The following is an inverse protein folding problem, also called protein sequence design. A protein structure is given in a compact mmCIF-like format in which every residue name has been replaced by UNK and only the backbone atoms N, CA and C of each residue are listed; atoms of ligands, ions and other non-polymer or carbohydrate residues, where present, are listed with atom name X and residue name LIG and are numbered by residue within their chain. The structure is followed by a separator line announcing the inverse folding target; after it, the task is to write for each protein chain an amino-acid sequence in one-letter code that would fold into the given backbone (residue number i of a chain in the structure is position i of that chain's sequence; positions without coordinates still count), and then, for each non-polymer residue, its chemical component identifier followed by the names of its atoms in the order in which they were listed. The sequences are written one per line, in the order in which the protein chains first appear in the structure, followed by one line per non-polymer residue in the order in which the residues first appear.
data_IF_229709674807
#
_entry.id   IF_229709674807
#
_cell.length_a   1.000
_cell.length_b   1.000
_cell.length_c   1.000
_cell.angle_alpha   90.00
_cell.angle_beta   90.00
_cell.angle_gamma   90.00
#
_symmetry.space_group_name_H-M   'P 1'
#
loop_
_entity.id
_entity.type
_entity.pdbx_description
1 polymer ?
#
# COMPACT_ATOMS: atom_id res chain seq x y z
N UNK A 1 30.71 -42.16 -25.61
CA UNK A 1 31.52 -42.76 -23.90
C UNK A 1 32.17 -41.81 -24.18
N UNK A 2 31.99 -40.94 -22.78
CA UNK A 2 33.00 -39.51 -22.27
C UNK A 2 32.92 -39.91 -20.75
N UNK A 3 34.04 -40.25 -20.43
CA UNK A 3 34.36 -40.70 -19.01
C UNK A 3 34.27 -39.71 -17.91
N UNK A 4 33.62 -39.79 -16.93
CA UNK A 4 33.72 -38.80 -15.99
C UNK A 4 35.00 -38.62 -15.37
N UNK A 5 35.37 -36.93 -15.36
CA UNK A 5 36.79 -36.70 -14.36
C UNK A 5 36.65 -36.96 -13.12
N UNK A 6 37.95 -37.33 -12.33
CA UNK A 6 37.33 -37.17 -10.82
C UNK A 6 37.52 -35.82 -10.04
N UNK A 7 36.54 -35.59 -8.91
CA UNK A 7 36.30 -34.93 -8.14
C UNK A 7 38.05 -34.40 -7.15
N UNK A 8 38.23 -33.10 -7.44
CA UNK A 8 39.11 -33.21 -5.75
C UNK A 8 38.98 -33.33 -4.61
N UNK A 9 39.68 -33.76 -4.15
CA UNK A 9 39.49 -34.19 -2.78
C UNK A 9 39.65 -32.79 -1.82
N UNK A 10 38.74 -31.92 -1.11
CA UNK A 10 39.07 -31.20 -0.47
C UNK A 10 39.75 -30.99 0.65
N UNK A 11 40.48 -30.08 0.75
CA UNK A 11 41.67 -29.62 1.50
C UNK A 11 41.59 -29.88 2.74
N UNK A 12 42.14 -30.27 3.91
CA UNK A 12 41.71 -30.31 5.46
C UNK A 12 41.66 -28.86 6.03
N UNK A 13 40.36 -28.52 7.00
CA UNK A 13 40.70 -27.44 7.23
C UNK A 13 41.62 -26.65 7.81
N UNK A 14 42.30 -25.79 8.32
CA UNK A 14 43.21 -25.54 9.22
C UNK A 14 42.47 -25.68 10.78
N UNK A 15 43.30 -26.22 11.99
CA UNK A 15 43.20 -26.52 13.23
C UNK A 15 42.51 -25.02 13.35
N UNK A 16 41.32 -24.92 14.51
CA UNK A 16 41.08 -24.34 14.99
C UNK A 16 41.61 -23.32 15.69
N UNK A 17 41.83 -21.71 15.57
CA UNK A 17 42.72 -20.90 16.05
C UNK A 17 42.82 -20.81 18.08
N UNK A 18 43.51 -21.90 18.47
CA UNK A 18 44.06 -21.23 19.38
C UNK A 18 44.19 -19.83 19.55
N UNK A 19 43.30 -19.42 20.76
CA UNK A 19 43.71 -18.44 21.02
C UNK A 19 44.66 -17.82 21.17
N UNK A 20 45.71 -16.66 20.71
CA UNK A 20 46.69 -16.21 20.79
C UNK A 20 47.35 -16.17 22.58
N UNK A 21 48.21 -16.18 22.71
CA UNK A 21 48.80 -15.58 23.83
C UNK A 21 48.03 -14.08 24.63
N UNK A 22 48.13 -13.53 24.03
CA UNK A 22 47.48 -11.91 23.88
C UNK A 22 45.97 -12.03 24.39
N UNK A 23 45.04 -12.54 23.61
CA UNK A 23 43.53 -12.90 24.08
C UNK A 23 43.67 -13.66 25.50
N UNK A 24 44.40 -14.87 25.87
CA UNK A 24 44.23 -14.92 27.09
C UNK A 24 44.77 -14.13 27.90
N UNK A 25 45.72 -13.03 27.78
CA UNK A 25 46.44 -12.03 28.75
C UNK A 25 45.41 -11.09 28.82
N UNK A 26 44.32 -10.86 28.05
CA UNK A 26 43.74 -9.97 28.51
C UNK A 26 41.93 -9.77 29.11
N UNK A 27 42.07 -10.99 29.68
CA UNK A 27 40.62 -11.49 31.18
C UNK A 27 41.48 -10.63 31.93
N UNK A 28 40.39 -9.75 32.40
CA UNK A 28 41.04 -9.16 33.70
C UNK A 28 41.25 -9.87 34.47
N UNK A 29 42.67 -9.71 34.57
CA UNK A 29 42.90 -10.53 35.97
C UNK A 29 42.68 -9.48 37.32
N UNK A 30 41.16 -9.72 37.81
CA UNK A 30 40.84 -8.99 38.95
C UNK A 30 42.49 -9.66 40.07
N UNK A 31 42.70 -8.73 40.48
CA UNK A 31 43.79 -8.80 41.54
C UNK A 31 43.23 -10.04 42.49
N UNK A 32 43.28 -10.75 43.22
CA UNK A 32 43.29 -11.78 44.11
C UNK A 32 43.47 -11.48 44.92
N UNK A 33 42.91 -10.57 46.04
CA UNK A 33 43.32 -10.37 47.18
C UNK A 33 43.81 -11.06 47.93
N UNK A 34 44.63 -11.84 47.73
CA UNK A 34 45.06 -13.14 48.42
C UNK A 34 45.05 -12.88 50.00
N UNK A 35 44.09 -12.41 50.93
CA UNK A 35 44.40 -12.03 52.02
C UNK A 35 45.35 -12.72 52.52
N UNK A 36 46.65 -12.30 52.47
CA UNK A 36 48.11 -12.64 53.65
C UNK A 36 48.10 -12.81 54.27
N UNK A 37 48.23 -14.37 54.86
CA UNK A 37 48.12 -14.96 55.93
C UNK A 37 48.76 -14.07 56.93
N UNK A 38 48.32 -13.38 58.10
CA UNK A 38 49.00 -12.59 59.07
C UNK A 38 49.64 -13.59 59.81
N UNK A 39 50.92 -13.72 59.42
CA UNK A 39 51.98 -14.58 60.47
C UNK A 39 51.28 -15.12 61.83
N UNK A 40 51.16 -16.14 62.22
CA UNK A 40 50.63 -16.53 63.48
C UNK A 40 51.16 -16.51 64.58
N UNK A 41 51.15 -15.65 65.54
CA UNK A 41 51.30 -15.22 66.89
C UNK A 41 51.89 -15.96 67.18
N UNK A 42 52.95 -15.99 68.43
CA UNK A 42 53.08 -16.34 69.40
C UNK A 42 52.38 -16.44 70.30
N UNK A 43 51.28 -15.50 70.60
CA UNK A 43 50.32 -15.12 71.35
C UNK A 43 49.33 -16.57 70.78
N UNK A 44 49.19 -16.46 69.54
CA UNK A 44 48.02 -17.71 68.93
C UNK A 44 48.71 -19.10 68.97
N UNK A 45 49.67 -19.06 69.34
CA UNK A 45 50.70 -20.39 68.89
C UNK A 45 50.36 -20.89 69.95
N UNK A 46 50.64 -19.83 71.73
CA UNK A 46 50.45 -20.43 72.95
C UNK A 46 48.87 -20.68 73.16
N UNK A 47 47.76 -20.08 72.46
CA UNK A 47 46.79 -20.02 72.99
C UNK A 47 45.91 -21.57 71.95
N UNK A 48 46.64 -22.31 70.77
CA UNK A 48 46.91 -23.27 70.12
C UNK A 48 46.97 -24.50 71.47
N UNK A 49 48.33 -24.29 71.67
CA UNK A 49 49.11 -24.85 72.40
C UNK A 49 48.41 -26.25 73.81
N UNK A 50 47.50 -24.59 73.99
CA UNK A 50 46.75 -25.09 75.55
C UNK A 50 45.78 -26.17 75.45
N UNK A 51 45.78 -27.25 73.89
CA UNK A 51 44.72 -27.56 73.23
C UNK A 51 45.17 -29.12 73.06
N UNK A 52 46.79 -29.07 73.31
CA UNK A 52 47.91 -29.54 72.92
C UNK A 52 48.58 -30.63 74.08
N UNK A 53 49.02 -31.87 74.30
CA UNK A 53 49.99 -32.15 75.14
C UNK A 53 51.28 -33.25 74.68
N UNK A 54 52.26 -33.56 75.14
CA UNK A 54 53.18 -34.51 74.94
C UNK A 54 52.98 -35.78 75.11
N UNK A 55 52.34 -36.53 75.17
CA UNK A 55 52.44 -38.19 75.88
C UNK A 55 53.30 -39.20 75.17
N UNK A 56 54.36 -39.43 75.93
CA UNK A 56 55.29 -40.03 75.23
C UNK A 56 56.42 -39.51 74.15
N UNK A 57 56.50 -39.97 72.92
CA UNK A 57 56.93 -40.01 71.48
C UNK A 57 55.66 -39.52 70.72
N UNK A 58 54.58 -38.86 71.12
CA UNK A 58 53.27 -38.63 70.42
C UNK A 58 52.62 -36.93 71.30
N UNK A 59 52.32 -36.60 69.96
CA UNK A 59 51.63 -35.17 70.26
C UNK A 59 49.83 -35.61 70.29
N UNK A 60 49.09 -35.41 71.27
CA UNK A 60 47.93 -35.70 71.39
C UNK A 60 46.70 -34.24 71.26
N UNK A 61 46.19 -34.31 70.91
CA UNK A 61 45.10 -32.98 70.97
C UNK A 61 43.56 -33.10 71.83
N UNK A 62 43.24 -32.11 72.31
CA UNK A 62 41.56 -32.63 73.52
C UNK A 62 40.26 -31.97 72.04
N UNK A 63 40.22 -32.74 71.82
CA UNK A 63 38.85 -32.85 71.15
C UNK A 63 37.84 -32.93 71.47
N UNK A 64 36.76 -31.81 72.42
CA UNK A 64 35.94 -31.86 73.09
C UNK A 64 36.29 -32.54 74.65
N UNK A 65 35.70 -33.57 74.51
CA UNK A 65 35.67 -34.55 75.93
C UNK A 65 36.68 -35.48 75.61
N UNK A 66 37.25 -35.51 74.59
CA UNK A 66 38.17 -36.95 73.81
C UNK A 66 39.59 -36.45 73.64
N UNK A 67 40.57 -37.16 73.79
CA UNK A 67 41.82 -36.76 73.72
C UNK A 67 42.22 -37.86 72.47
N UNK A 68 42.91 -37.39 71.01
CA UNK A 68 43.06 -38.15 70.47
C UNK A 68 44.73 -38.13 69.72
N UNK A 69 45.26 -38.96 69.16
CA UNK A 69 46.82 -38.73 69.01
C UNK A 69 46.62 -37.92 67.69
N UNK A 70 48.01 -37.35 67.35
CA UNK A 70 47.84 -36.20 66.10
C UNK A 70 48.79 -36.42 65.06
N UNK A 71 50.18 -36.92 65.55
CA UNK A 71 51.52 -36.89 65.10
C UNK A 71 52.57 -37.16 66.39
N UNK A 72 53.81 -37.86 65.50
CA UNK A 72 55.24 -38.11 66.52
C UNK A 72 55.26 -36.55 67.01
N UNK A 73 56.06 -36.74 68.54
CA UNK A 73 56.41 -35.73 68.84
C UNK A 73 58.02 -35.19 68.81
N UNK A 74 58.26 -34.41 67.49
CA UNK A 74 59.80 -34.01 67.33
C UNK A 74 60.41 -32.58 67.53
N UNK A 75 61.88 -32.67 68.11
CA UNK A 75 62.05 -31.18 68.14
C UNK A 75 62.23 -30.59 69.66
N UNK A 76 62.52 -29.46 69.59
CA UNK A 76 62.38 -28.56 71.15
C UNK A 76 60.93 -28.42 71.70
N UNK A 77 59.99 -27.86 70.31
CA UNK A 77 58.34 -27.53 70.23
C UNK A 77 57.66 -28.76 69.84
N UNK A 78 57.33 -29.03 69.90
CA UNK A 78 56.36 -30.53 69.41
C UNK A 78 55.13 -30.29 68.82
N UNK A 79 54.76 -29.22 69.47
CA UNK A 79 53.43 -28.93 69.33
C UNK A 79 53.19 -27.51 68.61
N UNK A 80 53.96 -26.51 68.21
CA UNK A 80 53.99 -25.66 67.60
C UNK A 80 53.70 -25.57 65.98
N UNK A 81 54.29 -27.03 65.34
CA UNK A 81 53.64 -27.44 63.99
C UNK A 81 52.64 -27.63 63.09
N UNK A 82 51.73 -28.21 64.85
CA UNK A 82 50.71 -28.55 64.39
C UNK A 82 49.60 -27.65 64.95
N UNK A 83 50.10 -26.97 65.95
CA UNK A 83 49.01 -25.33 66.01
C UNK A 83 49.46 -24.34 64.85
N UNK A 84 50.17 -24.60 64.13
CA UNK A 84 50.19 -23.44 62.92
C UNK A 84 49.44 -23.91 62.10
N UNK A 85 49.31 -25.41 61.79
CA UNK A 85 48.53 -26.06 60.29
C UNK A 85 47.27 -26.09 61.16
N UNK A 86 46.58 -25.83 62.71
CA UNK A 86 45.53 -25.21 63.35
C UNK A 86 45.04 -24.54 62.18
N UNK A 87 46.02 -23.14 62.36
CA UNK A 87 45.59 -21.55 61.97
C UNK A 87 45.41 -21.65 60.46
N UNK A 88 46.53 -22.21 59.79
CA UNK A 88 46.24 -23.01 58.03
C UNK A 88 44.73 -22.95 57.80
N UNK A 89 44.03 -23.97 58.41
CA UNK A 89 42.97 -24.78 58.48
C UNK A 89 41.51 -23.55 58.78
N UNK A 90 42.05 -23.06 59.84
CA UNK A 90 41.14 -21.70 60.03
C UNK A 90 41.06 -20.81 59.08
N UNK A 91 41.98 -20.64 58.64
CA UNK A 91 42.88 -19.80 57.58
C UNK A 91 41.88 -20.01 55.78
N UNK A 92 41.52 -21.22 55.71
CA UNK A 92 41.59 -21.67 54.44
C UNK A 92 39.46 -21.57 55.16
N UNK A 93 38.88 -21.85 56.09
CA UNK A 93 37.61 -21.32 56.36
C UNK A 93 37.22 -20.19 56.15
N UNK A 94 38.10 -19.33 56.54
CA UNK A 94 38.12 -17.45 56.44
C UNK A 94 38.14 -17.55 54.85
N UNK A 95 39.28 -17.58 54.21
CA UNK A 95 39.45 -17.49 52.46
C UNK A 95 38.35 -18.21 51.56
N UNK A 96 37.13 -18.96 52.05
CA UNK A 96 36.49 -19.99 51.27
C UNK A 96 35.26 -18.79 51.68
N UNK A 97 34.81 -18.32 53.38
CA UNK A 97 34.28 -17.43 53.74
C UNK A 97 34.14 -15.76 52.97
N UNK A 98 35.35 -15.38 52.89
CA UNK A 98 35.50 -14.48 51.92
C UNK A 98 35.22 -14.37 50.52
N UNK A 99 35.21 -14.90 49.58
CA UNK A 99 34.84 -15.38 48.22
C UNK A 99 33.32 -15.98 48.47
N UNK A 100 32.99 -16.22 49.10
CA UNK A 100 31.25 -16.59 49.37
C UNK A 100 31.01 -15.19 49.37
N UNK A 101 31.61 -14.34 49.99
CA UNK A 101 30.79 -12.64 49.80
C UNK A 101 31.36 -12.03 48.93
N UNK A 102 32.68 -12.21 48.58
CA UNK A 102 32.39 -11.54 46.88
C UNK A 102 32.14 -11.85 45.64
N UNK A 103 30.61 -13.22 46.20
CA UNK A 103 30.48 -13.76 45.12
C UNK A 103 31.11 -13.94 43.79
N UNK A 104 32.49 -14.62 44.08
CA UNK A 104 33.20 -15.02 42.80
C UNK A 104 33.42 -16.27 43.11
N UNK A 105 32.09 -17.22 43.24
CA UNK A 105 31.91 -18.87 43.40
C UNK A 105 30.81 -19.13 42.31
N UNK A 106 31.26 -20.30 41.52
CA UNK A 106 29.87 -20.72 41.04
C UNK A 106 29.20 -22.09 42.11
N UNK A 107 28.12 -22.26 41.76
CA UNK A 107 27.04 -23.12 42.70
C UNK A 107 28.41 -24.52 42.93
N UNK A 108 28.79 -25.17 41.89
CA UNK A 108 30.22 -26.53 42.39
C UNK A 108 31.18 -26.00 43.05
N UNK A 109 31.97 -24.84 42.64
CA UNK A 109 32.63 -24.58 43.12
C UNK A 109 32.77 -24.43 45.10
N UNK A 110 31.43 -24.01 45.20
CA UNK A 110 31.01 -24.11 46.87
C UNK A 110 30.71 -25.71 47.11
N UNK A 111 29.83 -26.15 46.52
CA UNK A 111 29.88 -27.81 46.90
C UNK A 111 31.06 -28.50 46.88
N UNK A 112 31.97 -28.47 46.35
CA UNK A 112 33.56 -28.66 45.89
C UNK A 112 34.55 -28.19 47.26
N UNK A 113 34.40 -27.13 47.39
CA UNK A 113 34.67 -26.41 49.00
C UNK A 113 34.46 -26.83 49.89
N UNK A 114 33.37 -26.66 49.80
CA UNK A 114 32.48 -27.56 51.21
C UNK A 114 32.90 -28.85 51.47
N UNK A 115 32.39 -30.14 50.27
CA UNK A 115 33.06 -31.34 50.71
C UNK A 115 35.01 -31.34 51.29
N UNK A 116 35.85 -30.45 50.66
CA UNK A 116 36.77 -30.84 50.50
C UNK A 116 37.61 -29.84 52.34
N UNK A 117 36.77 -29.10 52.34
CA UNK A 117 36.59 -28.17 54.24
C UNK A 117 36.31 -29.74 54.89
N UNK A 118 35.26 -29.62 54.98
CA UNK A 118 34.53 -30.79 55.61
C UNK A 118 35.37 -32.10 55.60
N UNK A 119 35.83 -33.04 54.55
CA UNK A 119 36.80 -34.24 54.66
C UNK A 119 37.95 -33.93 55.63
N UNK A 120 39.03 -31.85 55.54
CA UNK A 120 39.83 -31.56 56.05
C UNK A 120 38.94 -31.72 58.11
N UNK A 121 38.32 -31.45 58.16
CA UNK A 121 37.98 -31.55 59.83
C UNK A 121 37.83 -32.44 60.22
N UNK A 122 37.48 -33.97 59.48
CA UNK A 122 36.83 -35.23 60.17
C UNK A 122 38.16 -35.88 61.00
N UNK A 123 39.37 -36.02 60.92
CA UNK A 123 40.63 -36.43 61.78
C UNK A 123 41.01 -35.48 61.66
N UNK A 124 41.67 -33.63 61.45
CA UNK A 124 42.61 -32.74 61.34
C UNK A 124 44.02 -33.19 61.92
N UNK A 125 45.17 -33.43 61.27
CA UNK A 125 46.65 -33.62 61.97
C UNK A 125 47.03 -32.18 62.56
N UNK A 126 46.13 -31.82 63.69
CA UNK A 126 46.24 -30.32 64.06
C UNK A 126 46.11 -30.03 65.43
N UNK A 127 46.59 -29.20 66.10
CA UNK A 127 46.77 -28.48 67.22
C UNK A 127 45.89 -27.65 67.57
N UNK A 128 44.81 -27.47 68.31
CA UNK A 128 44.05 -26.16 68.67
C UNK A 128 42.43 -26.13 69.00
N UNK A 129 41.39 -25.83 69.21
CA UNK A 129 40.05 -25.88 69.25
C UNK A 129 39.35 -25.66 67.84
N UNK A 130 39.42 -27.60 68.10
CA UNK A 130 38.37 -28.52 67.28
C UNK A 130 36.91 -27.88 67.33
N UNK A 131 36.19 -28.02 68.31
CA UNK A 131 34.82 -27.40 68.15
C UNK A 131 34.60 -26.65 67.79
N UNK A 132 35.18 -25.00 68.41
CA UNK A 132 35.21 -23.77 67.90
C UNK A 132 35.28 -23.99 65.92
N UNK A 133 36.61 -24.51 65.62
CA UNK A 133 36.50 -24.65 64.08
C UNK A 133 35.47 -25.13 63.41
N UNK A 134 35.08 -26.96 63.95
CA UNK A 134 33.95 -27.31 63.70
C UNK A 134 32.31 -26.20 63.71
N UNK A 135 32.14 -25.63 65.05
CA UNK A 135 30.89 -24.36 64.84
C UNK A 135 30.91 -23.49 63.77
N UNK A 136 32.63 -22.82 63.57
CA UNK A 136 32.75 -21.52 62.41
C UNK A 136 32.60 -22.42 60.96
N UNK A 137 32.87 -23.66 61.16
CA UNK A 137 32.45 -24.38 59.36
C UNK A 137 31.07 -24.79 59.51
N UNK A 138 30.64 -24.81 59.96
CA UNK A 138 28.87 -25.03 60.13
C UNK A 138 28.35 -23.84 59.92
N UNK A 139 28.48 -22.47 60.78
CA UNK A 139 27.69 -21.61 60.17
C UNK A 139 28.35 -20.60 59.10
N UNK A 140 29.68 -21.17 57.92
CA UNK A 140 29.86 -21.15 57.08
C UNK A 140 28.93 -21.69 56.13
N UNK A 141 28.52 -23.32 56.30
CA UNK A 141 28.00 -23.64 55.33
C UNK A 141 26.53 -23.37 55.57
N UNK A 142 26.07 -22.82 56.43
CA UNK A 142 24.54 -22.44 56.29
C UNK A 142 24.86 -21.39 55.81
N UNK A 143 25.44 -20.51 55.54
CA UNK A 143 25.63 -18.97 54.46
C UNK A 143 25.88 -19.62 52.89
N UNK A 144 26.71 -20.51 52.93
CA UNK A 144 26.81 -21.05 51.75
C UNK A 144 26.06 -21.65 50.84
N UNK A 145 25.02 -22.00 51.61
CA UNK A 145 23.75 -23.25 51.24
C UNK A 145 22.82 -22.07 50.48
N UNK A 146 22.70 -20.88 51.57
CA UNK A 146 21.83 -19.28 50.87
C UNK A 146 22.77 -19.22 49.94
N UNK A 147 23.37 -18.82 49.65
CA UNK A 147 24.31 -17.99 48.21
C UNK A 147 24.25 -18.86 47.47
N UNK A 148 24.07 -20.45 47.47
CA UNK A 148 24.20 -21.29 46.40
C UNK A 148 22.91 -21.61 45.70
N UNK A 149 21.80 -21.40 47.00
CA UNK A 149 20.59 -21.59 46.54
C UNK A 149 19.89 -20.35 45.61
N UNK A 150 20.78 -19.02 46.17
CA UNK A 150 20.73 -17.30 45.42
C UNK A 150 21.23 -17.68 44.13
N UNK A 151 21.71 -18.16 44.04
CA UNK A 151 22.98 -17.99 42.40
C UNK A 151 21.94 -19.13 41.87
N UNK A 152 21.48 -20.27 42.09
CA UNK A 152 20.80 -21.15 41.27
C UNK A 152 19.46 -20.64 40.86
N UNK A 153 18.68 -19.78 41.85
CA UNK A 153 17.51 -19.11 41.40
C UNK A 153 17.94 -18.11 40.42
N UNK A 154 18.83 -17.31 40.52
CA UNK A 154 19.11 -16.44 39.89
C UNK A 154 19.56 -16.64 37.86
N UNK A 155 20.31 -18.01 38.27
CA UNK A 155 20.61 -18.63 37.27
C UNK A 155 19.62 -19.54 35.91
N UNK A 156 18.21 -19.82 36.91
CA UNK A 156 17.02 -20.39 36.68
C UNK A 156 16.26 -19.19 35.79
N UNK A 157 16.30 -18.53 36.77
CA UNK A 157 15.20 -17.35 36.34
C UNK A 157 15.88 -16.92 34.89
N UNK A 158 17.08 -16.31 34.76
CA UNK A 158 17.67 -16.14 33.52
C UNK A 158 17.14 -16.62 32.78
N UNK A 159 17.36 -18.33 33.06
CA UNK A 159 16.64 -19.22 31.70
C UNK A 159 15.84 -18.95 31.34
N UNK A 160 14.71 -18.79 32.09
CA UNK A 160 13.73 -18.80 31.67
C UNK A 160 13.43 -17.41 31.13
N UNK A 161 13.37 -16.83 31.38
CA UNK A 161 13.75 -15.15 30.93
C UNK A 161 13.97 -15.52 29.75
N UNK A 162 15.11 -15.83 29.30
CA UNK A 162 15.92 -15.77 28.25
C UNK A 162 15.13 -16.73 27.01
N UNK A 163 14.43 -17.91 27.84
CA UNK A 163 13.28 -18.74 26.88
C UNK A 163 12.20 -17.81 26.35
N UNK A 164 11.84 -16.77 27.25
CA UNK A 164 10.42 -16.27 27.04
C UNK A 164 10.59 -15.31 26.18
N UNK A 165 11.99 -14.38 25.99
CA UNK A 165 12.01 -13.84 25.52
C UNK A 165 12.39 -14.05 23.80
N UNK A 166 12.58 -15.45 23.39
CA UNK A 166 13.22 -16.24 22.52
C UNK A 166 11.42 -16.76 21.65
N UNK A 167 10.63 -16.68 22.73
CA UNK A 167 9.38 -17.59 22.10
C UNK A 167 8.79 -16.17 21.41
N UNK A 168 8.44 -14.82 22.17
CA UNK A 168 8.15 -14.18 21.67
C UNK A 168 8.64 -13.49 20.58
N UNK A 169 9.56 -13.85 20.33
CA UNK A 169 10.55 -13.61 18.62
C UNK A 169 9.77 -14.03 17.58
N UNK A 170 9.76 -15.70 18.45
CA UNK A 170 9.11 -16.79 17.45
C UNK A 170 7.34 -17.00 17.44
N UNK A 171 6.53 -16.15 18.57
CA UNK A 171 5.12 -15.68 18.28
C UNK A 171 4.92 -14.86 17.48
N UNK A 172 5.51 -13.65 17.49
CA UNK A 172 5.81 -12.42 16.64
C UNK A 172 5.92 -12.74 15.28
N UNK A 173 6.91 -13.84 14.73
CA UNK A 173 7.25 -14.05 13.42
C UNK A 173 5.97 -14.83 12.80
N UNK A 174 5.60 -15.73 13.57
CA UNK A 174 4.05 -16.65 13.55
C UNK A 174 3.21 -15.98 13.18
N UNK A 175 2.85 -14.67 14.13
CA UNK A 175 1.52 -13.73 13.51
C UNK A 175 1.81 -13.25 12.27
N UNK A 176 3.03 -12.55 12.02
CA UNK A 176 3.16 -12.17 10.61
C UNK A 176 2.69 -13.22 9.48
N UNK A 177 3.17 -14.48 9.74
CA UNK A 177 2.94 -15.32 8.64
C UNK A 177 1.86 -15.86 8.63
N UNK A 178 1.05 -15.92 9.90
CA UNK A 178 -0.61 -16.37 9.79
C UNK A 178 -1.73 -15.02 9.26
N UNK A 179 -1.32 -14.01 8.51
CA UNK A 179 -1.74 -12.73 8.50
C UNK A 179 -2.75 -13.06 7.43
N UNK A 180 -3.85 -12.74 7.21
CA UNK A 180 -4.62 -12.77 6.11
C UNK A 180 -3.91 -11.88 4.97
N UNK A 181 -3.15 -12.49 3.47
CA UNK A 181 -3.17 -11.94 2.63
C UNK A 181 -3.17 -10.18 2.10
N UNK A 182 -4.78 -9.98 2.28
CA UNK A 182 -5.37 -8.59 2.60
C UNK A 182 -4.51 -7.59 3.39
N UNK A 183 -4.15 -8.06 4.39
CA UNK A 183 -3.84 -7.06 6.05
C UNK A 183 -1.89 -7.47 5.56
N UNK A 184 -1.47 -7.98 4.84
CA UNK A 184 -0.08 -8.10 4.75
C UNK A 184 0.74 -6.81 3.94
N UNK A 185 1.73 -6.42 5.19
CA UNK A 185 2.18 -5.16 4.34
C UNK A 185 3.79 -5.58 3.79
N UNK A 186 4.01 -6.28 2.81
CA UNK A 186 4.84 -7.53 2.26
C UNK A 186 6.11 -6.74 2.62
N UNK A 187 6.47 -5.58 2.26
CA UNK A 187 7.67 -4.58 2.50
C UNK A 187 8.16 -4.56 3.69
N UNK A 188 7.45 -4.14 5.11
CA UNK A 188 7.56 -3.97 6.14
C UNK A 188 7.76 -4.97 7.09
N UNK A 189 6.88 -6.32 6.43
CA UNK A 189 6.62 -7.81 7.62
C UNK A 189 7.81 -8.22 6.88
N UNK A 190 8.65 -7.79 5.82
CA UNK A 190 9.77 -8.30 5.54
C UNK A 190 10.84 -7.90 6.61
N UNK A 191 10.80 -6.18 6.29
CA UNK A 191 11.92 -5.59 7.36
C UNK A 191 11.46 -6.48 8.76
N UNK A 192 10.71 -6.52 9.39
CA UNK A 192 10.56 -6.94 10.63
C UNK A 192 10.80 -8.20 10.69
N UNK A 193 10.36 -8.75 10.10
CA UNK A 193 10.96 -10.64 10.12
C UNK A 193 12.40 -10.38 9.70
N UNK A 194 12.98 -9.74 9.41
CA UNK A 194 14.63 -9.13 9.06
C UNK A 194 15.04 -9.15 10.52
N UNK A 195 14.46 -7.76 11.11
CA UNK A 195 14.83 -7.80 12.58
C UNK A 195 14.77 -8.61 13.81
N UNK A 196 13.65 -9.05 13.64
CA UNK A 196 13.34 -10.59 14.29
C UNK A 196 14.67 -11.44 14.50
N UNK A 197 14.89 -11.96 13.44
CA UNK A 197 16.28 -13.17 12.84
C UNK A 197 18.00 -12.20 14.03
N UNK A 198 17.85 -11.28 13.90
CA UNK A 198 18.92 -10.26 14.43
C UNK A 198 18.81 -9.72 15.69
N UNK A 199 17.40 -9.64 16.40
CA UNK A 199 17.16 -9.36 17.95
C UNK A 199 17.17 -11.90 18.22
N UNK A 200 17.05 -12.42 17.80
CA UNK A 200 17.35 -13.80 17.65
C UNK A 200 18.71 -14.06 18.15
N UNK A 201 19.90 -13.38 16.93
CA UNK A 201 20.86 -13.90 17.18
C UNK A 201 21.56 -12.67 18.31
N UNK A 202 20.66 -11.80 18.52
CA UNK A 202 21.50 -10.69 19.64
C UNK A 202 21.12 -12.08 21.26
N UNK A 203 20.02 -12.33 21.11
CA UNK A 203 19.49 -12.79 22.38
C UNK A 203 20.48 -14.13 22.66
N UNK A 204 21.00 -14.50 21.43
CA UNK A 204 21.68 -16.20 21.55
C UNK A 204 23.29 -15.83 22.43
N UNK A 205 23.82 -14.47 21.69
CA UNK A 205 24.79 -13.78 22.43
C UNK A 205 24.57 -13.29 23.56
N UNK A 206 23.88 -12.32 23.72
CA UNK A 206 23.85 -11.51 25.30
C UNK A 206 23.04 -12.34 26.54
N UNK A 207 22.06 -13.26 25.97
CA UNK A 207 21.32 -13.54 27.17
C UNK A 207 22.01 -15.16 27.54
N UNK A 208 21.09 -15.71 28.83
CA UNK A 208 21.70 -16.83 29.01
C UNK A 208 21.01 -17.97 28.38
N UNK A 209 22.30 -19.19 28.64
CA UNK A 209 22.13 -20.19 27.62
C UNK A 209 20.51 -20.97 28.25
N UNK A 210 20.16 -21.19 27.38
CA UNK A 210 18.68 -22.22 27.41
C UNK A 210 18.88 -23.69 27.29
N UNK A 211 18.40 -24.66 27.06
CA UNK A 211 18.38 -25.90 27.14
C UNK A 211 18.56 -26.11 25.51
N UNK A 212 19.23 -27.10 24.78
CA UNK A 212 19.53 -27.09 23.11
C UNK A 212 18.47 -27.29 22.61
N UNK A 213 17.48 -28.34 23.23
CA UNK A 213 16.06 -28.72 22.60
C UNK A 213 15.29 -27.93 22.14
N UNK A 214 15.04 -27.12 23.42
CA UNK A 214 14.24 -25.92 23.35
C UNK A 214 14.38 -25.07 22.19
N UNK A 215 16.05 -24.62 22.43
CA UNK A 215 16.47 -23.76 21.18
C UNK A 215 16.70 -24.31 19.64
N UNK A 216 16.51 -25.27 19.50
CA UNK A 216 16.11 -26.21 18.49
C UNK A 216 14.69 -26.38 17.69
N UNK A 217 13.52 -26.20 18.94
CA UNK A 217 12.41 -26.71 18.70
C UNK A 217 11.57 -25.08 17.94
N UNK A 218 12.16 -23.83 18.90
CA UNK A 218 11.80 -22.88 18.63
C UNK A 218 12.39 -21.91 17.44
N UNK A 219 13.61 -22.63 16.97
CA UNK A 219 14.67 -22.16 15.71
C UNK A 219 13.38 -22.65 14.55
N UNK A 220 12.97 -24.36 14.45
CA UNK A 220 12.55 -24.62 13.75
C UNK A 220 10.88 -23.87 13.67
N UNK A 221 10.49 -23.45 14.56
CA UNK A 221 9.16 -22.62 14.49
C UNK A 221 9.57 -21.44 13.84
N UNK A 222 10.46 -20.29 14.36
CA UNK A 222 10.81 -19.57 13.42
C UNK A 222 10.87 -19.24 11.99
N UNK A 223 11.64 -20.07 12.09
CA UNK A 223 12.46 -20.83 10.42
C UNK A 223 11.34 -21.55 9.06
N UNK A 224 10.26 -21.76 10.07
CA UNK A 224 8.78 -22.70 9.45
C UNK A 224 8.03 -21.06 8.73
N UNK A 225 8.08 -20.35 10.05
CA UNK A 225 6.89 -19.18 9.44
C UNK A 225 7.10 -18.31 8.80
N UNK A 226 8.77 -18.04 8.80
CA UNK A 226 9.59 -17.15 7.71
C UNK A 226 9.79 -18.03 6.43
N UNK A 227 9.86 -19.18 5.68
CA UNK A 227 9.73 -19.60 5.03
C UNK A 227 8.22 -19.54 4.54
N UNK A 228 7.09 -20.04 5.20
CA UNK A 228 5.73 -19.81 4.65
C UNK A 228 5.13 -18.76 4.09
N UNK A 229 6.10 -17.21 5.18
CA UNK A 229 5.66 -15.82 4.93
C UNK A 229 6.45 -15.57 3.97
N UNK A 230 7.89 -16.27 3.10
CA UNK A 230 8.32 -15.94 1.51
C UNK A 230 7.60 -16.46 0.61
N UNK A 231 7.25 -17.74 0.75
CA UNK A 231 6.43 -18.71 0.02
C UNK A 231 5.31 -18.02 -0.36
N UNK A 232 4.43 -17.26 0.32
CA UNK A 232 3.32 -16.57 0.51
C UNK A 232 3.75 -15.39 -0.45
N UNK A 233 4.60 -14.60 -0.23
CA UNK A 233 5.26 -13.34 -0.63
C UNK A 233 5.60 -13.95 -2.22
N UNK A 234 6.30 -14.70 -2.93
CA UNK A 234 6.51 -14.90 -3.87
C UNK A 234 5.42 -16.08 -5.01
N UNK A 235 4.56 -16.08 -3.93
CA UNK A 235 3.06 -16.50 -4.88
C UNK A 235 2.26 -15.40 -5.20
N UNK A 236 2.11 -14.54 -4.14
CA UNK A 236 1.48 -13.22 -4.24
C UNK A 236 1.37 -12.00 -5.80
N UNK A 237 3.27 -11.64 -5.65
CA UNK A 237 4.13 -10.91 -6.67
C UNK A 237 4.14 -12.06 -8.06
N UNK A 238 4.18 -13.27 -7.94
CA UNK A 238 4.37 -14.03 -9.16
C UNK A 238 2.48 -13.93 -9.72
N UNK A 239 1.34 -13.65 -9.15
CA UNK A 239 0.32 -13.12 -9.58
C UNK A 239 0.02 -12.10 -9.80
N UNK A 240 0.60 -10.94 -9.23
CA UNK A 240 0.56 -9.76 -9.51
C UNK A 240 1.24 -9.71 -11.17
N UNK A 241 2.34 -10.37 -11.01
CA UNK A 241 3.27 -9.99 -12.52
C UNK A 241 2.20 -11.06 -13.81
N UNK A 242 1.63 -11.81 -13.10
CA UNK A 242 1.36 -12.33 -14.27
C UNK A 242 -0.53 -12.08 -14.50
N UNK A 243 -0.83 -11.13 -13.67
CA UNK A 243 -2.05 -10.19 -14.54
C UNK A 243 -1.55 -9.49 -15.33
N UNK A 244 -0.65 -8.39 -14.40
CA UNK A 244 0.02 -7.39 -15.36
C UNK A 244 0.49 -7.32 -16.75
N UNK A 245 1.10 -8.95 -16.47
CA UNK A 245 1.52 -9.02 -18.06
C UNK A 245 0.31 -9.57 -18.63
N UNK A 246 -0.85 -9.79 -18.31
CA UNK A 246 -2.10 -10.27 -19.22
C UNK A 246 -2.64 -9.29 -19.55
N UNK A 247 -2.45 -8.06 -18.89
CA UNK A 247 -3.03 -6.75 -19.17
C UNK A 247 -2.82 -6.16 -20.25
N UNK A 248 -0.96 -6.21 -20.57
CA UNK A 248 -0.05 -5.66 -21.72
C UNK A 248 -0.26 -6.34 -22.63
N UNK A 249 -0.13 -7.92 -22.90
CA UNK A 249 -0.33 -8.58 -23.56
C UNK A 249 -1.59 -8.04 -24.51
N UNK A 250 -2.74 -7.85 -24.05
CA UNK A 250 -3.91 -7.08 -24.43
C UNK A 250 -3.99 -6.10 -24.85
N UNK A 251 -2.85 -5.29 -23.96
CA UNK A 251 -3.37 -3.22 -24.66
C UNK A 251 -2.10 -3.70 -25.79
N UNK A 252 -0.98 -4.49 -25.79
CA UNK A 252 -0.29 -4.79 -26.86
C UNK A 252 -0.66 -4.52 -28.31
N UNK A 253 -2.10 -6.10 -28.27
CA UNK A 253 -2.48 -6.62 -29.36
C UNK A 253 -3.85 -5.10 -30.06
N UNK A 254 -4.34 -4.46 -28.98
CA UNK A 254 -4.86 -3.28 -29.03
C UNK A 254 -3.86 -2.17 -29.88
N UNK A 255 -3.02 -1.90 -29.09
CA UNK A 255 -1.63 -0.74 -30.09
C UNK A 255 -1.55 -1.49 -31.38
N UNK A 256 -1.51 -2.83 -31.65
CA UNK A 256 -1.02 -3.00 -33.07
C UNK A 256 -1.97 -3.00 -33.68
N UNK A 257 -3.75 -3.08 -33.62
CA UNK A 257 -4.65 -2.75 -34.13
C UNK A 257 -4.10 -1.44 -34.55
N UNK A 258 -4.53 -0.88 -33.77
CA UNK A 258 -4.58 0.24 -33.56
C UNK A 258 -3.75 1.01 -34.89
N UNK A 259 -2.43 1.16 -35.04
CA UNK A 259 -1.21 1.18 -35.84
C UNK A 259 -1.22 0.30 -37.16
N UNK A 260 -2.15 -1.09 -37.00
CA UNK A 260 -2.91 -1.42 -38.67
C UNK A 260 -3.77 -0.35 -39.23
N UNK A 261 -4.91 0.53 -38.53
CA UNK A 261 -5.42 1.23 -38.96
C UNK A 261 -5.26 2.94 -38.92
N UNK A 262 -3.69 2.93 -38.63
CA UNK A 262 -3.51 4.53 -38.66
C UNK A 262 -3.10 5.01 -40.38
N UNK A 263 -3.02 4.45 -41.10
CA UNK A 263 -2.77 4.63 -42.82
C UNK A 263 -4.32 4.23 -43.69
N UNK A 264 -5.20 3.84 -42.74
CA UNK A 264 -6.76 3.11 -43.46
C UNK A 264 -6.93 4.94 -44.02
N UNK A 265 -7.45 4.46 -45.38
CA UNK A 265 -8.51 5.70 -45.71
C UNK A 265 -10.19 5.41 -45.86
N UNK A 266 -10.26 4.94 -45.08
CA UNK A 266 -12.15 4.34 -44.95
C UNK A 266 -12.19 5.02 -43.83
N UNK A 267 -12.20 6.49 -43.58
CA UNK A 267 -12.72 7.38 -42.49
C UNK A 267 -13.98 6.76 -42.06
N UNK A 268 -15.11 6.77 -41.99
CA UNK A 268 -16.13 6.48 -41.35
C UNK A 268 -15.80 5.58 -40.70
N UNK A 269 -15.29 4.34 -41.34
CA UNK A 269 -15.25 3.20 -40.36
C UNK A 269 -13.79 2.54 -39.52
N UNK A 270 -13.03 3.56 -40.01
CA UNK A 270 -11.84 3.83 -39.07
C UNK A 270 -12.00 4.39 -37.80
N UNK A 271 -12.44 5.89 -38.17
CA UNK A 271 -13.48 6.23 -37.03
C UNK A 271 -13.70 5.60 -36.18
N UNK A 272 -15.13 4.58 -36.44
CA UNK A 272 -16.09 3.77 -35.31
C UNK A 272 -14.81 2.46 -34.43
N UNK A 273 -13.65 1.97 -35.83
CA UNK A 273 -12.90 1.04 -34.99
C UNK A 273 -11.80 1.80 -33.61
N UNK A 274 -11.27 2.88 -33.80
CA UNK A 274 -10.57 3.39 -32.89
C UNK A 274 -11.94 3.77 -31.81
N UNK A 275 -12.74 4.12 -31.76
CA UNK A 275 -13.69 4.45 -30.77
C UNK A 275 -13.93 2.84 -29.84
N UNK A 276 -13.94 1.81 -31.09
CA UNK A 276 -14.03 0.49 -30.30
C UNK A 276 -12.69 0.09 -29.14
N UNK A 277 -11.80 0.29 -30.44
CA UNK A 277 -10.53 -0.02 -29.60
C UNK A 277 -10.15 0.95 -28.45
N UNK A 278 -10.66 2.13 -28.11
CA UNK A 278 -10.23 3.25 -26.83
C UNK A 278 -11.15 2.64 -25.87
N UNK A 279 -12.91 2.16 -26.28
CA UNK A 279 -13.29 1.21 -24.98
C UNK A 279 -12.54 0.02 -24.54
N UNK A 280 -11.92 -0.71 -25.63
CA UNK A 280 -11.10 -2.10 -25.11
C UNK A 280 -10.09 -2.00 -24.53
N UNK A 281 -9.23 -0.74 -24.65
CA UNK A 281 -8.59 -0.43 -23.79
C UNK A 281 -8.71 0.29 -22.36
N UNK A 282 -9.90 0.88 -22.36
CA UNK A 282 -10.61 1.44 -21.02
C UNK A 282 -11.02 -0.02 -20.44
N UNK A 283 -11.69 -0.81 -20.78
CA UNK A 283 -11.98 -2.33 -20.65
C UNK A 283 -10.84 -3.10 -19.51
N UNK A 284 -9.68 -3.64 -20.55
CA UNK A 284 -8.46 -4.00 -20.02
C UNK A 284 -8.23 -3.67 -19.10
N UNK A 285 -8.70 -2.91 -18.33
CA UNK A 285 -7.57 -2.63 -16.74
C UNK A 285 -6.40 -1.54 -16.80
N UNK A 286 -5.50 -1.45 -16.20
CA UNK A 286 -4.56 -0.99 -15.65
C UNK A 286 -3.61 -2.02 -15.48
N UNK A 287 -2.43 -2.14 -15.54
CA UNK A 287 -0.82 -3.21 -15.35
C UNK A 287 0.10 -2.24 -14.82
N UNK A 288 1.05 -2.55 -15.25
CA UNK A 288 2.85 -1.56 -14.77
C UNK A 288 2.12 -0.76 -15.64
N UNK A 289 2.40 0.80 -14.59
CA UNK A 289 2.52 1.88 -15.02
C UNK A 289 3.96 2.61 -15.75
N UNK A 290 4.58 2.22 -16.31
CA UNK A 290 5.47 2.67 -17.20
C UNK A 290 5.46 1.50 -18.69
N UNK A 291 4.74 0.23 -18.35
CA UNK A 291 4.32 -0.70 -19.50
C UNK A 291 3.00 0.26 -20.10
N UNK A 292 2.18 0.36 -19.39
CA UNK A 292 0.51 0.92 -19.65
C UNK A 292 0.93 2.58 -20.37
N UNK A 293 1.60 3.19 -19.78
CA UNK A 293 2.35 4.52 -20.05
C UNK A 293 3.00 4.39 -22.14
N UNK A 294 3.89 3.83 -22.09
CA UNK A 294 4.45 3.69 -23.19
C UNK A 294 3.44 3.01 -24.25
N UNK A 295 2.36 2.42 -23.93
CA UNK A 295 1.58 1.13 -24.79
C UNK A 295 0.25 2.52 -24.89
N UNK A 296 0.61 3.26 -24.35
CA UNK A 296 -0.55 4.21 -24.91
C UNK A 296 -0.50 5.66 -25.52
N UNK A 297 1.14 5.56 -25.10
CA UNK A 297 1.83 6.82 -26.23
C UNK A 297 1.46 6.26 -27.76
N UNK A 298 2.00 4.82 -27.85
CA UNK A 298 2.18 4.22 -29.59
C UNK A 298 0.41 4.26 -29.97
N UNK A 299 -0.64 3.80 -28.87
CA UNK A 299 -1.70 4.12 -29.29
C UNK A 299 -2.24 5.34 -29.68
N UNK A 300 -2.17 6.68 -29.01
CA UNK A 300 -2.65 7.74 -29.28
C UNK A 300 -1.87 8.52 -30.33
N UNK A 301 -0.28 7.79 -30.33
CA UNK A 301 0.67 8.27 -32.46
C UNK A 301 -0.43 7.29 -33.25
N UNK A 302 -0.66 6.26 -33.56
CA UNK A 302 -1.26 5.93 -34.31
C UNK A 302 -2.56 6.21 -34.46
N UNK A 303 -3.34 6.24 -33.78
CA UNK A 303 -4.56 7.86 -33.65
C UNK A 303 -4.47 8.77 -34.29
N UNK A 304 -3.49 9.59 -33.95
CA UNK A 304 -3.16 10.95 -33.78
C UNK A 304 -2.95 11.32 -35.79
N UNK A 305 -2.02 9.82 -36.37
CA UNK A 305 -1.52 10.21 -37.83
C UNK A 305 -2.60 9.82 -38.27
N UNK A 306 -3.41 8.74 -38.31
CA UNK A 306 -5.24 8.48 -38.67
C UNK A 306 -5.99 9.83 -39.03
N UNK A 307 -6.26 10.74 -37.78
CA UNK A 307 -7.34 11.71 -37.86
C UNK A 307 -6.70 13.03 -38.54
N UNK A 308 -5.23 13.12 -38.34
CA UNK A 308 -4.41 13.91 -38.99
C UNK A 308 -4.66 13.54 -40.68
N UNK A 309 -4.50 12.39 -41.42
CA UNK A 309 -4.80 12.22 -42.50
C UNK A 309 -5.65 12.47 -43.53
N UNK A 310 -6.67 12.04 -42.08
CA UNK A 310 -8.15 12.12 -42.27
C UNK A 310 -8.90 13.83 -42.22
N UNK A 311 -8.44 14.90 -41.69
CA UNK A 311 -8.24 16.22 -41.97
C UNK A 311 -7.64 16.60 -42.88
N UNK A 312 -6.28 16.84 -43.58
CA UNK A 312 -5.67 16.76 -44.56
C UNK A 312 -6.62 16.72 -46.14
N UNK A 313 -7.18 15.07 -45.91
CA UNK A 313 -7.70 14.91 -46.78
C UNK A 313 -9.09 15.56 -47.19
N UNK A 314 -9.84 15.68 -46.26
CA UNK A 314 -10.45 16.82 -45.77
C UNK A 314 -10.58 18.42 -46.64
N UNK A 315 -9.18 18.88 -46.04
CA UNK A 315 -8.94 20.30 -46.02
C UNK A 315 -8.23 20.17 -48.12
N UNK A 316 -8.03 18.82 -48.06
CA UNK A 316 -7.81 18.98 -50.22
C UNK A 316 -9.01 18.62 -50.85
N UNK A 317 -9.87 18.23 -49.98
CA UNK A 317 -11.40 18.14 -50.65
C UNK A 317 -12.04 19.31 -50.96
N UNK A 318 -11.71 20.35 -49.80
CA UNK A 318 -12.33 21.88 -49.22
C UNK A 318 -11.73 22.30 -50.48
N UNK A 319 -10.51 22.44 -50.79
CA UNK A 319 -9.66 23.65 -51.63
C UNK A 319 -9.98 23.42 -52.65
N UNK A 320 -9.63 21.93 -53.07
CA UNK A 320 -10.63 21.39 -54.45
C UNK A 320 -11.63 22.40 -55.18
N UNK A 321 -12.68 22.41 -54.36
CA UNK A 321 -14.21 22.92 -54.18
C UNK A 321 -14.32 24.76 -54.02
N UNK A 322 -13.17 24.91 -53.61
CA UNK A 322 -12.72 26.51 -53.02
C UNK A 322 -13.28 27.21 -54.48
N UNK A 323 -12.58 26.97 -55.72
CA UNK A 323 -13.12 27.61 -56.92
C UNK A 323 -14.21 27.96 -57.33
N UNK A 324 -15.34 26.71 -56.91
CA UNK A 324 -16.20 26.57 -56.88
C UNK A 324 -17.54 27.74 -56.03
N UNK A 325 -16.62 28.04 -54.81
CA UNK A 325 -17.10 29.73 -53.87
C UNK A 325 -17.21 30.32 -54.98
N UNK A 326 -16.75 31.20 -55.82
CA UNK A 326 -16.54 32.33 -56.34
C UNK A 326 -17.87 32.34 -57.49
N UNK A 327 -17.87 31.18 -57.95
CA UNK A 327 -18.67 30.88 -58.91
C UNK A 327 -20.54 30.81 -58.07
N UNK A 328 -20.37 30.33 -57.63
CA UNK A 328 -21.61 29.96 -56.61
C UNK A 328 -21.60 31.96 -56.25
N UNK A 329 -20.98 32.65 -55.54
CA UNK A 329 -21.04 33.82 -54.92
C UNK A 329 -21.46 34.98 -56.23
N UNK A 330 -21.33 34.53 -57.19
CA UNK A 330 -21.09 35.18 -58.64
C UNK A 330 -22.27 35.35 -58.75
N UNK A 331 -23.36 33.90 -59.43
CA UNK A 331 -24.66 34.00 -58.96
C UNK A 331 -25.45 34.26 -58.14
N UNK A 332 -25.61 34.23 -56.78
CA UNK A 332 -25.74 34.75 -55.59
C UNK A 332 -25.81 36.41 -55.93
N UNK A 333 -24.74 36.84 -56.37
CA UNK A 333 -25.36 38.52 -56.07
C UNK A 333 -25.91 38.98 -57.76
N UNK A 334 -25.83 37.89 -58.43
CA UNK A 334 -26.85 38.33 -59.78
C UNK A 334 -28.10 37.99 -59.08
N UNK A 335 -28.45 36.76 -58.39
CA UNK A 335 -29.94 36.58 -57.68
C UNK A 335 -30.43 38.13 -57.29
N UNK A 336 -29.30 38.22 -56.29
CA UNK A 336 -29.76 39.53 -55.51
C UNK A 336 -29.64 41.26 -55.82
N UNK A 337 -29.04 41.28 -57.08
CA UNK A 337 -29.40 41.90 -58.32
C UNK A 337 -30.99 42.40 -58.51
N UNK A 338 -31.79 41.46 -58.61
CA UNK A 338 -32.83 41.38 -59.44
C UNK A 338 -33.71 42.10 -58.40
N UNK A 339 -33.40 42.39 -57.29
CA UNK A 339 -34.17 43.17 -55.72
C UNK A 339 -34.01 44.99 -55.98
N UNK A 340 -34.85 45.52 -56.03
CA UNK A 340 -36.42 45.10 -56.13
C UNK A 340 -36.87 44.94 -57.08
N UNK A 341 -38.05 44.50 -56.93
CA UNK A 341 -38.15 43.68 -58.31
C UNK A 341 -39.67 44.65 -58.92
N UNK A 342 -39.37 45.06 -59.85
CA UNK A 342 -40.25 45.74 -60.48
C UNK A 342 -40.89 45.24 -62.01
N UNK A 343 -40.65 43.99 -62.35
CA UNK A 343 -41.18 43.54 -63.20
C UNK A 343 -41.53 42.08 -62.94
N UNK A 344 -42.30 41.01 -62.65
CA UNK A 344 -42.38 39.96 -62.42
C UNK A 344 -41.67 38.88 -63.25
N UNK A 345 -41.88 39.23 -64.56
CA UNK A 345 -41.92 37.67 -65.80
C UNK A 345 -40.21 38.30 -65.50
N UNK A 346 -39.86 39.50 -66.07
CA UNK A 346 -38.07 39.55 -65.72
C UNK A 346 -37.99 39.09 -64.70
N UNK A 347 -37.99 39.42 -63.38
CA UNK A 347 -37.47 38.98 -62.24
C UNK A 347 -37.06 37.27 -62.38
N UNK A 348 -38.77 36.34 -62.88
CA UNK A 348 -38.44 34.91 -62.94
C UNK A 348 -37.74 34.46 -63.85
N UNK A 349 -37.20 35.36 -64.92
CA UNK A 349 -36.56 34.53 -65.78
C UNK A 349 -34.64 35.24 -65.53
N UNK A 350 -34.52 36.18 -64.72
CA UNK A 350 -33.27 36.44 -64.31
C UNK A 350 -33.12 35.48 -63.16
N UNK A 351 -34.03 35.07 -62.29
CA UNK A 351 -33.67 34.28 -61.34
C UNK A 351 -33.41 33.21 -61.89
N UNK A 352 -34.21 32.61 -62.55
CA UNK A 352 -33.80 31.09 -63.39
C UNK A 352 -32.38 30.99 -63.59
N UNK A 353 -32.06 32.21 -64.51
CA UNK A 353 -30.48 32.26 -65.34
C UNK A 353 -29.61 32.02 -64.25
N UNK A 354 -29.75 32.62 -62.62
CA UNK A 354 -28.79 32.85 -61.62
C UNK A 354 -28.60 31.21 -60.96
N UNK A 355 -29.97 30.81 -60.60
CA UNK A 355 -30.22 29.30 -60.35
C UNK A 355 -29.95 28.18 -60.89
N UNK A 356 -29.53 28.60 -62.32
CA UNK A 356 -28.94 27.75 -63.56
C UNK A 356 -27.36 27.94 -63.23
N UNK A 357 -27.17 29.13 -62.83
CA UNK A 357 -25.40 29.40 -62.72
C UNK A 357 -24.98 28.88 -61.81
N UNK A 358 -25.78 28.89 -60.76
CA UNK A 358 -25.48 28.59 -59.16
C UNK A 358 -25.18 26.54 -59.13
N UNK A 359 -26.59 26.43 -60.12
CA UNK A 359 -26.17 24.72 -59.87
C UNK A 359 -25.05 24.42 -61.26
N UNK A 360 -25.32 25.38 -62.00
CA UNK A 360 -23.52 24.53 -62.63
C UNK A 360 -22.10 24.74 -62.32
N UNK A 361 -22.36 25.46 -61.33
CA UNK A 361 -20.87 25.60 -60.88
C UNK A 361 -20.96 24.18 -59.60
N UNK A 362 -21.47 23.78 -59.46
CA UNK A 362 -20.98 22.48 -58.73
C UNK A 362 -21.41 22.45 -57.29
N UNK A 363 -20.44 21.48 -56.53
CA UNK A 363 -20.49 21.69 -54.86
C UNK A 363 -19.27 22.65 -54.61
N UNK A 364 -19.79 23.25 -53.28
CA UNK A 364 -18.94 24.47 -52.67
C UNK A 364 -18.31 23.09 -50.91
N UNK A 365 -17.31 23.91 -50.87
CA UNK A 365 -16.95 23.68 -49.09
C UNK A 365 -17.68 23.09 -48.28
N UNK A 366 -18.00 22.37 -47.38
CA UNK A 366 -19.25 22.38 -46.02
C UNK A 366 -19.17 23.72 -45.53
N UNK A 367 -18.52 24.40 -45.34
CA UNK A 367 -18.69 25.84 -44.86
C UNK A 367 -19.60 26.90 -45.59
N UNK A 368 -19.95 26.63 -46.97
CA UNK A 368 -20.12 28.09 -47.58
C UNK A 368 -21.62 27.77 -48.21
N UNK A 369 -22.06 26.49 -48.05
CA UNK A 369 -23.15 25.34 -48.56
C UNK A 369 -24.47 26.45 -47.81
N UNK A 370 -24.31 26.47 -46.47
CA UNK A 370 -25.49 27.09 -45.76
C UNK A 370 -25.41 28.54 -46.61
N UNK A 371 -24.71 29.26 -46.15
CA UNK A 371 -24.30 30.34 -46.10
C UNK A 371 -25.19 31.07 -47.71
N UNK A 372 -24.54 30.23 -48.71
CA UNK A 372 -24.92 30.48 -50.46
C UNK A 372 -26.09 30.38 -50.59
N UNK A 373 -26.78 28.68 -49.93
CA UNK A 373 -27.89 28.36 -50.28
C UNK A 373 -29.27 29.52 -49.37
N UNK A 374 -28.57 30.14 -48.38
CA UNK A 374 -29.71 30.97 -47.78
C UNK A 374 -29.71 32.30 -48.41
N UNK A 375 -28.78 32.73 -48.78
CA UNK A 375 -28.76 34.14 -49.87
C UNK A 375 -29.46 34.11 -51.34
N UNK A 376 -29.39 32.75 -51.93
CA UNK A 376 -30.21 32.48 -53.19
C UNK A 376 -31.72 32.21 -52.60
N UNK A 377 -31.75 31.52 -51.89
CA UNK A 377 -33.34 31.45 -51.22
C UNK A 377 -33.86 32.83 -50.80
N UNK A 378 -33.67 33.54 -50.22
CA UNK A 378 -34.01 35.08 -49.85
C UNK A 378 -34.32 35.29 -51.40
N UNK A 379 -33.72 35.39 -51.93
CA UNK A 379 -34.35 36.31 -53.51
C UNK A 379 -35.68 35.28 -53.66
N UNK A 380 -35.44 33.96 -53.82
CA UNK A 380 -36.24 33.09 -54.56
C UNK A 380 -37.54 33.28 -53.63
N UNK A 381 -37.80 33.35 -52.02
CA UNK A 381 -38.42 33.58 -51.63
C UNK A 381 -39.29 35.22 -51.72
N UNK A 382 -38.41 36.28 -51.76
CA UNK A 382 -39.11 37.57 -52.46
C UNK A 382 -40.00 37.25 -53.51
N UNK A 383 -39.15 36.94 -54.95
CA UNK A 383 -39.97 36.44 -55.73
C UNK A 383 -41.25 35.80 -56.05
N UNK A 384 -41.25 34.53 -55.08
CA UNK A 384 -42.85 34.05 -54.80
C UNK A 384 -43.71 35.00 -53.99
N UNK A 385 -43.18 35.55 -52.76
CA UNK A 385 -43.83 37.05 -52.66
C UNK A 385 -43.84 37.94 -52.88
N UNK A 386 -43.79 38.27 -54.47
CA UNK A 386 -44.55 39.11 -55.49
C UNK A 386 -45.10 38.65 -56.45
N UNK A 387 -45.14 37.50 -56.88
CA UNK A 387 -45.95 36.66 -57.50
C UNK A 387 -47.41 36.42 -56.97
N UNK A 388 -46.88 35.90 -55.35
CA UNK A 388 -48.68 36.22 -55.11
C UNK A 388 -49.08 37.30 -54.96
N UNK A 389 -48.28 38.46 -54.60
CA UNK A 389 -49.36 39.70 -54.26
C UNK A 389 -49.38 40.14 -55.76
N UNK A 390 -49.04 40.02 -57.07
CA UNK A 390 -49.69 39.91 -58.40
C UNK A 390 -51.03 38.79 -58.75
N UNK A 391 -50.58 37.31 -58.33
CA UNK A 391 -51.78 37.02 -58.66
C UNK A 391 -52.74 37.58 -57.40
N UNK A 392 -52.79 37.82 -56.06
CA UNK A 392 -53.95 38.26 -55.10
C UNK A 392 -54.31 39.60 -56.14
N UNK A 393 -53.56 40.55 -56.19
CA UNK A 393 -53.91 42.02 -56.80
C UNK A 393 -54.88 42.19 -57.96
N UNK A 394 -55.11 41.04 -59.18
CA UNK A 394 -55.36 40.54 -60.21
C UNK A 394 -56.37 39.76 -59.51
N UNK A 395 -56.63 39.52 -58.85
CA UNK A 395 -58.20 38.53 -58.45
C UNK A 395 -59.10 39.39 -57.82
N UNK A 396 -59.75 40.45 -58.49
CA UNK A 396 -60.63 41.38 -58.12
C UNK A 396 -62.35 40.55 -57.27
N UNK A 397 -62.05 39.50 -58.04
CA UNK A 397 -63.25 38.79 -57.46
C UNK A 397 -63.33 38.22 -55.65
N UNK A 398 -61.64 38.55 -55.16
CA UNK A 398 -61.04 37.49 -53.82
C UNK A 398 -61.56 38.88 -53.11
N UNK A 399 -60.88 40.15 -53.17
CA UNK A 399 -60.72 41.19 -52.74
C UNK A 399 -62.43 41.83 -52.55
N UNK A 400 -63.42 41.80 -53.39
CA UNK A 400 -64.95 42.49 -53.18
C UNK A 400 -65.37 41.21 -52.81
N UNK A 401 -65.24 39.87 -52.34
CA UNK A 401 -65.72 38.95 -51.78
C UNK A 401 -65.96 39.06 -50.06
N UNK A 402 -64.78 39.31 -49.99
CA UNK A 402 -63.80 39.39 -48.28
C UNK A 402 -64.05 40.97 -47.82
N UNK A 403 -64.54 41.64 -48.36
CA UNK A 403 -64.85 43.04 -48.27
C UNK A 403 -66.37 43.36 -48.23
N UNK A 404 -67.26 43.14 -49.28
CA UNK A 404 -68.80 43.68 -49.66
C UNK A 404 -69.92 42.82 -48.56
N UNK A 405 -69.02 41.56 -48.70
CA UNK A 405 -70.47 40.60 -47.82
C UNK A 405 -70.00 40.53 -46.26
N UNK A 406 -68.75 40.79 -45.50
CA UNK A 406 -68.07 40.42 -44.64
C UNK A 406 -68.65 41.28 -44.22
N UNK A 407 -67.76 42.85 -44.68
CA UNK A 407 -68.34 44.03 -43.58
C UNK A 407 -70.05 44.74 -43.43
N UNK A 408 -70.72 44.22 -44.72
CA UNK A 408 -72.26 44.31 -44.30
C UNK A 408 -72.83 43.33 -43.45
N UNK A 409 -72.22 42.05 -42.89
CA UNK A 409 -72.68 41.19 -42.46
C UNK A 409 -72.10 41.65 -40.59
N UNK A 410 -70.78 42.05 -41.09
CA UNK A 410 -70.09 43.01 -39.52
C UNK A 410 -71.28 44.44 -38.86
N UNK A 411 -71.54 45.07 -40.02
CA UNK A 411 -72.45 46.33 -39.58
C UNK A 411 -73.97 45.77 -38.77
N UNK A 412 -74.16 45.10 -39.30
CA UNK A 412 -75.79 44.27 -39.17
C UNK A 412 -75.57 43.44 -37.90
N UNK A 413 -74.12 42.71 -37.17
CA UNK A 413 -74.08 42.55 -35.90
C UNK A 413 -73.87 43.61 -35.08
N UNK A 414 -72.95 44.64 -35.73
CA UNK A 414 -73.00 45.78 -34.70
C UNK A 414 -73.90 46.15 -34.20
N UNK A 415 -75.27 46.23 -35.60
CA UNK A 415 -76.35 47.04 -35.03
C UNK A 415 -77.40 46.33 -34.08
N UNK A 416 -77.59 44.90 -34.27
CA UNK A 416 -77.72 43.99 -33.24
C UNK A 416 -77.68 43.62 -31.97
N UNK A 417 -76.18 43.97 -31.81
CA UNK A 417 -75.84 44.21 -30.90
C UNK A 417 -75.99 45.62 -29.79
N UNK A 418 -76.39 46.74 -30.43
CA UNK A 418 -76.82 47.64 -29.68
C UNK A 418 -78.57 47.26 -29.39
N UNK A 419 -79.31 46.72 -30.54
CA UNK A 419 -80.66 46.63 -29.85
C UNK A 419 -81.21 45.64 -29.14
N UNK A 420 -79.80 44.94 -28.71
CA UNK A 420 -79.76 43.95 -27.70
C UNK A 420 -79.66 44.56 -26.85
N UNK A 421 -79.04 45.09 -26.51
CA UNK A 421 -78.57 46.41 -25.32
C UNK A 421 -79.79 46.73 -24.91
N UNK A 422 -80.48 47.80 -25.94
CA UNK A 422 -81.47 48.59 -25.67
C UNK A 422 -82.61 47.53 -25.31
N UNK A 423 -83.33 46.63 -25.72
CA UNK A 423 -84.04 45.55 -24.91
C UNK A 423 -83.58 44.70 -23.73
N UNK A 424 -82.30 44.87 -23.51
CA UNK A 424 -82.06 44.84 -22.22
C UNK A 424 -83.05 45.23 -21.22
N UNK A 425 -82.40 46.69 -21.59
CA UNK A 425 -82.44 47.88 -20.76
C UNK A 425 -84.50 48.18 -20.48
N UNK A 426 -84.82 47.79 -21.26
CA UNK A 426 -86.28 47.59 -21.39
C UNK A 426 -86.75 47.10 -20.77
N UNK A 427 -86.18 45.80 -20.58
CA UNK A 427 -86.13 44.43 -20.04
C UNK A 427 -87.76 43.38 -20.74
N UNK A 428 -87.62 43.49 -22.12
CA UNK A 428 -88.44 43.37 -22.57
C UNK A 428 -87.61 42.16 -23.22
N UNK A 429 -88.36 40.57 -22.62
CA UNK A 429 -87.35 39.35 -22.52
C UNK A 429 -87.77 38.62 -23.97
N UNK A 430 -88.86 38.83 -24.70
CA UNK A 430 -88.77 38.77 -25.85
C UNK A 430 -88.16 39.06 -27.11
N UNK A 431 -87.60 40.13 -27.09
CA UNK A 431 -87.03 41.44 -27.97
C UNK A 431 -85.27 40.82 -27.56
N UNK A 432 -84.97 40.70 -26.22
CA UNK A 432 -83.64 40.48 -25.72
C UNK A 432 -83.28 38.79 -26.33
N UNK A 433 -84.46 37.71 -26.49
CA UNK A 433 -84.06 36.41 -26.86
C UNK A 433 -84.15 36.45 -29.19
N UNK A 434 -84.83 37.49 -29.42
CA UNK A 434 -84.85 37.56 -30.65
C UNK A 434 -83.94 37.73 -31.15
N UNK A 435 -82.76 39.11 -30.66
CA UNK A 435 -81.83 39.50 -30.67
C UNK A 435 -80.90 38.73 -30.84
N UNK A 436 -80.78 37.85 -29.56
CA UNK A 436 -79.84 37.04 -29.21
C UNK A 436 -79.48 36.05 -30.14
N UNK A 437 -80.60 35.42 -30.65
CA UNK A 437 -80.43 34.26 -31.72
C UNK A 437 -80.22 34.66 -32.39
N UNK A 438 -80.62 35.95 -33.48
CA UNK A 438 -80.29 36.92 -34.95
C UNK A 438 -78.93 36.94 -34.75
N UNK A 439 -78.45 37.49 -33.62
CA UNK A 439 -76.64 37.58 -33.36
C UNK A 439 -76.02 36.25 -33.49
N UNK A 440 -76.42 35.50 -32.57
CA UNK A 440 -76.16 34.03 -33.04
C UNK A 440 -75.81 33.38 -34.53
N UNK A 441 -76.68 33.57 -35.08
CA UNK A 441 -76.90 33.19 -36.50
C UNK A 441 -75.88 33.87 -37.75
N UNK A 442 -75.67 35.25 -37.40
CA UNK A 442 -75.67 36.23 -38.10
C UNK A 442 -73.64 36.57 -38.26
N UNK A 443 -73.36 35.85 -36.68
CA UNK A 443 -72.12 35.59 -36.39
C UNK A 443 -71.19 34.43 -37.06
N UNK A 444 -72.45 33.73 -36.72
CA UNK A 444 -71.62 32.05 -37.70
C UNK A 444 -71.61 32.15 -39.06
N UNK A 445 -72.57 33.03 -39.51
CA UNK A 445 -72.48 32.98 -41.19
C UNK A 445 -70.83 33.99 -41.26
N UNK A 446 -70.71 34.84 -40.09
CA UNK A 446 -69.44 35.39 -41.01
C UNK A 446 -68.60 34.89 -40.73
N UNK A 447 -67.83 33.83 -39.53
CA UNK A 447 -67.43 32.79 -39.47
C UNK A 447 -67.67 31.78 -40.10
N UNK A 448 -68.02 31.02 -41.16
CA UNK A 448 -68.65 30.83 -42.20
C UNK A 448 -67.89 31.32 -43.93
N UNK A 449 -68.34 32.60 -43.58
CA UNK A 449 -67.24 33.18 -44.72
C UNK A 449 -65.82 33.75 -44.46
N UNK A 450 -65.28 34.02 -43.31
CA UNK A 450 -64.37 34.41 -43.06
C UNK A 450 -63.45 32.81 -43.10
N UNK A 451 -64.28 31.58 -42.67
CA UNK A 451 -63.08 30.63 -42.76
C UNK A 451 -63.14 29.86 -44.46
N UNK A 452 -63.93 30.46 -45.47
CA UNK A 452 -64.08 29.72 -46.74
C UNK A 452 -62.81 31.27 -47.65
N UNK A 453 -62.01 31.93 -46.99
CA UNK A 453 -61.02 32.82 -47.17
C UNK A 453 -59.84 32.59 -47.10
N UNK A 454 -59.44 31.60 -46.05
CA UNK A 454 -58.13 30.97 -45.56
C UNK A 454 -57.40 30.25 -46.63
#
# INVERSE_FOLDING_TARGET
MSTPKPKPIPKPAPPSKVPSPAVIAAHPKHPVKVPVVADVTPEELAAAAEFGAVEGETVTVKDGESTREVGPARGEDPVAPYAKAYYELKASIERFHARLESAELSPKDIDDALTGLGESLVEPKVVGDLPALRTRLDEVTAEATEVRERLQAARKAAREEALAAREAIVVQAEEIAARDESQVHWKNDTATLRSLLDEWKDAQRSQARIPKDAEKALWKRFTGARSAFEKARKHHFAELDKENSSVAGRKEDLVAQAERLAESTDWDRTARAFRDLMGEWKRAGRGRRSVDDALWKRFQTAQDAFFESRRAASDAEDEALAGNVEAKEAAVVEAESILPITDLGVAKQALRAAQDRFEAAGRVPRGDVARLNKRIGAVEQAVRDAEDKQWNSRNPEIERRATGAAAQLQAAIDDLEKDLAAAKEAKDKRAVKEAEEALAARRSWLEQIQGVVS
#
